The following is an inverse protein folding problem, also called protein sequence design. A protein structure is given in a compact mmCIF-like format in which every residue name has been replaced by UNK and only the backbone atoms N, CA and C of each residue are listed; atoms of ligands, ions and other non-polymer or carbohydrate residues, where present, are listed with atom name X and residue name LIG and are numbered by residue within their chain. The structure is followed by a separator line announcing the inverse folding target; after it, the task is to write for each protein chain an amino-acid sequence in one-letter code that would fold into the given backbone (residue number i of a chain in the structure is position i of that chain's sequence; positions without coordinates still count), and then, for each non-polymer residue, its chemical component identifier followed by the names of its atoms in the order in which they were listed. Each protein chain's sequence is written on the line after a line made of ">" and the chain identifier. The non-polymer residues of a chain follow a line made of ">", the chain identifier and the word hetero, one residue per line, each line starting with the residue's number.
data_IF_856499464048
#
_entry.id   IF_856499464048
#
_cell.length_a   1.000
_cell.length_b   1.000
_cell.length_c   1.000
_cell.angle_alpha   90.00
_cell.angle_beta   90.00
_cell.angle_gamma   90.00
#
_symmetry.space_group_name_H-M   'P 1'
#
loop_
_entity.id
_entity.type
_entity.pdbx_description
1 polymer ?
#
# COMPACT_ATOMS: atom_id res chain seq x y z
N UNK A 1 -8.65 3.87 7.43
CA UNK A 1 -7.69 4.16 5.74
C UNK A 1 -8.33 3.12 5.01
N UNK A 2 -9.01 3.23 3.44
CA UNK A 2 -9.49 2.87 3.15
C UNK A 2 -9.04 1.68 1.83
N UNK A 3 -9.44 0.75 2.52
CA UNK A 3 -8.66 -0.85 1.73
C UNK A 3 -9.61 -0.66 -0.17
N UNK A 4 -10.61 -0.52 -0.03
CA UNK A 4 -11.32 -0.03 -1.39
C UNK A 4 -10.52 0.31 -2.67
N UNK A 5 -10.04 1.59 -2.07
CA UNK A 5 -9.09 2.88 -2.96
C UNK A 5 -7.39 1.85 -3.38
N UNK A 6 -7.42 1.63 -2.01
CA UNK A 6 -5.74 1.17 -2.04
C UNK A 6 -6.09 -0.13 -3.34
N UNK A 7 -6.95 -0.74 -3.12
CA UNK A 7 -7.26 -2.08 -4.03
C UNK A 7 -7.70 -1.53 -5.39
N UNK A 8 -8.20 -0.78 -5.68
CA UNK A 8 -8.48 -0.01 -6.92
C UNK A 8 -7.10 0.38 -7.74
N UNK A 9 -5.94 1.20 -6.36
CA UNK A 9 -4.71 1.41 -7.18
C UNK A 9 -4.09 0.30 -8.07
N UNK A 10 -4.01 -0.88 -6.90
CA UNK A 10 -2.97 -1.83 -7.19
C UNK A 10 -3.62 -3.06 -8.37
N UNK A 11 -5.13 -2.80 -8.47
CA UNK A 11 -5.20 -3.49 -9.48
C UNK A 11 -5.44 -2.94 -10.83
N UNK A 12 -5.89 -1.52 -11.45
CA UNK A 12 -6.54 -1.15 -11.87
C UNK A 12 -4.87 0.06 -12.63
N UNK A 13 -4.46 0.26 -12.05
CA UNK A 13 -3.13 1.01 -12.02
C UNK A 13 -1.82 0.35 -12.33
N UNK A 14 -1.30 0.03 -11.26
CA UNK A 14 -0.12 -0.54 -11.34
C UNK A 14 0.11 -1.59 -12.14
N UNK A 15 -1.06 -2.40 -12.20
CA UNK A 15 -0.80 -3.70 -13.13
C UNK A 15 -0.86 -3.69 -14.29
N UNK A 16 -1.02 -2.81 -15.02
CA UNK A 16 -0.63 -1.63 -16.49
C UNK A 16 0.29 -0.99 -16.56
N UNK A 17 0.96 -0.86 -15.48
CA UNK A 17 2.31 -0.23 -15.67
C UNK A 17 3.84 -0.62 -15.32
N UNK A 18 4.16 -0.20 -16.19
CA UNK A 18 5.93 -0.53 -16.75
C UNK A 18 6.40 -0.34 -15.35
N UNK A 19 6.62 0.67 -14.27
CA UNK A 19 7.12 1.47 -13.31
C UNK A 19 7.29 0.33 -12.06
N UNK A 20 5.83 -0.28 -12.18
CA UNK A 20 5.80 -0.73 -11.03
C UNK A 20 5.49 -2.35 -11.23
N UNK A 21 6.54 -2.73 -12.28
CA UNK A 21 6.96 -4.46 -12.84
C UNK A 21 5.38 -5.43 -13.22
N UNK A 22 4.48 -4.01 -13.72
CA UNK A 22 2.76 -4.84 -14.00
C UNK A 22 2.39 -5.62 -12.44
N UNK A 23 2.95 -5.38 -11.58
CA UNK A 23 2.51 -5.89 -10.07
C UNK A 23 1.44 -4.76 -9.30
N UNK A 24 0.64 -4.99 -8.57
CA UNK A 24 -0.08 -4.48 -7.52
C UNK A 24 0.08 -5.47 -6.30
N UNK A 25 0.07 -4.73 -5.06
CA UNK A 25 0.28 -4.71 -3.69
C UNK A 25 -0.47 -4.34 -3.00
N UNK A 26 -1.24 -5.00 -2.08
CA UNK A 26 -2.36 -3.70 -1.35
C UNK A 26 -1.50 -4.58 0.18
N UNK A 27 -0.83 -3.21 1.10
CA UNK A 27 -0.21 -3.87 2.23
C UNK A 27 -0.96 -3.26 3.48
N UNK A 28 -1.47 -4.11 4.28
CA UNK A 28 -1.99 -3.64 5.74
C UNK A 28 -0.91 -3.54 6.87
N UNK A 29 -0.85 -3.02 7.65
CA UNK A 29 0.10 -2.25 8.76
C UNK A 29 -0.66 -1.85 9.90
N UNK A 30 -0.03 -1.85 11.35
CA UNK A 30 -0.86 -1.34 12.27
C UNK A 30 0.05 0.11 12.70
N UNK A 31 -0.21 0.98 13.00
CA UNK A 31 0.28 2.12 13.57
C UNK A 31 -0.18 2.67 14.81
N UNK A 32 0.54 3.64 15.36
CA UNK A 32 0.17 4.28 16.64
C UNK A 32 -0.64 5.72 16.02
N UNK A 33 -1.78 5.27 16.55
CA UNK A 33 -2.76 6.30 16.48
C UNK A 33 -2.83 7.62 17.12
N UNK A 34 -1.87 7.73 18.10
CA UNK A 34 -1.43 9.65 18.42
C UNK A 34 -0.41 9.70 17.39
N UNK A 35 0.29 9.13 17.34
CA UNK A 35 1.32 9.47 15.97
C UNK A 35 0.73 10.18 14.67
N UNK A 36 -0.12 9.05 14.31
CA UNK A 36 -0.54 9.16 12.99
C UNK A 36 -1.76 10.69 12.45
N UNK A 37 -2.30 10.88 13.31
CA UNK A 37 -3.09 11.84 14.11
C UNK A 37 -2.59 13.38 13.74
N UNK A 38 -1.61 13.58 13.33
CA UNK A 38 -0.96 14.72 12.61
C UNK A 38 -0.85 15.05 11.51
N UNK A 39 -0.75 13.73 10.67
CA UNK A 39 -0.66 13.92 9.55
C UNK A 39 -2.62 14.13 8.73
N UNK A 40 -2.31 14.96 8.05
CA UNK A 40 -3.57 14.73 6.87
C UNK A 40 -4.06 13.88 6.20
N UNK A 41 -5.35 13.71 6.49
CA UNK A 41 -6.34 13.01 5.55
C UNK A 41 -6.97 13.83 4.29
N UNK A 42 -6.70 13.30 3.32
CA UNK A 42 -7.29 14.31 2.07
C UNK A 42 -8.34 13.30 1.39
N UNK A 43 -9.09 13.62 0.79
CA UNK A 43 -9.90 13.21 0.28
C UNK A 43 -9.51 13.37 -1.19
N UNK A 44 -9.07 12.52 -2.45
CA UNK A 44 -8.50 13.35 -3.30
C UNK A 44 -8.89 12.49 -4.84
N UNK A 45 -10.04 13.45 -5.40
CA UNK A 45 -11.23 12.61 -6.67
C UNK A 45 -12.53 12.25 -5.73
N UNK A 46 -12.67 10.65 -6.09
CA UNK A 46 -14.02 9.99 -5.70
C UNK A 46 -13.65 10.31 -4.46
N UNK A 47 -15.03 10.02 -3.61
CA UNK A 47 -15.83 9.70 -2.37
C UNK A 47 -14.85 9.01 -1.74
N UNK A 48 -14.51 8.20 -2.48
CA UNK A 48 -13.56 6.42 -1.43
C UNK A 48 -12.40 7.06 -1.15
N UNK A 49 -11.71 8.35 -2.19
CA UNK A 49 -10.18 7.86 -2.32
C UNK A 49 -9.36 8.45 -1.36
N UNK A 50 -9.34 8.46 -0.13
CA UNK A 50 -8.69 8.87 1.35
C UNK A 50 -7.27 8.84 0.64
N UNK A 51 -6.61 9.65 1.46
CA UNK A 51 -5.10 9.57 1.06
C UNK A 51 -4.92 10.11 2.70
N UNK A 52 -3.64 10.17 3.40
CA UNK A 52 -2.63 10.45 4.23
C UNK A 52 -1.44 11.00 3.58
N UNK A 53 -1.04 12.21 4.25
CA UNK A 53 0.30 12.93 3.56
C UNK A 53 1.16 13.12 4.40
N UNK A 54 2.27 12.05 4.15
CA UNK A 54 3.37 12.24 5.20
C UNK A 54 4.87 12.84 4.19
N UNK A 55 5.30 13.97 4.99
CA UNK A 55 6.49 14.47 4.37
C UNK A 55 7.56 13.83 4.53
N UNK A 56 8.12 14.10 2.84
CA UNK A 56 9.20 12.95 2.87
C UNK A 56 10.31 12.64 4.32
N UNK A 57 10.40 13.63 4.26
CA UNK A 57 11.58 13.97 5.51
C UNK A 57 11.19 13.29 6.64
N UNK A 58 10.04 12.69 7.26
CA UNK A 58 9.68 12.28 8.21
C UNK A 58 9.43 10.70 8.14
N UNK A 59 9.94 10.34 6.81
CA UNK A 59 9.41 8.37 6.58
C UNK A 59 10.26 7.71 7.43
N UNK A 60 11.60 8.00 7.75
CA UNK A 60 12.24 7.42 8.74
C UNK A 60 11.27 7.50 9.84
N UNK A 61 10.70 8.60 10.76
CA UNK A 61 10.20 8.39 11.92
C UNK A 61 8.59 7.83 11.33
N UNK A 62 8.18 7.68 11.05
CA UNK A 62 6.63 7.15 10.53
C UNK A 62 6.93 5.91 10.58
N UNK A 63 7.88 5.38 9.76
CA UNK A 63 8.35 3.70 9.57
C UNK A 63 8.74 3.16 11.04
N UNK A 64 9.32 3.80 11.98
CA UNK A 64 9.67 3.58 13.29
C UNK A 64 8.26 3.52 14.57
N UNK A 65 7.44 4.41 14.15
CA UNK A 65 5.60 4.06 14.73
C UNK A 65 4.78 2.92 14.08
N UNK A 66 5.22 1.97 13.09
CA UNK A 66 4.58 0.99 12.45
C UNK A 66 4.79 -0.33 13.68
N UNK A 67 3.39 -1.10 14.12
CA UNK A 67 3.10 -1.88 14.82
C UNK A 67 3.24 -3.13 14.49
N UNK A 68 4.04 -4.06 14.44
CA UNK A 68 4.34 -5.28 14.53
C UNK A 68 4.20 -5.29 13.22
N UNK A 69 3.93 -6.70 11.96
CA UNK A 69 4.46 -6.79 11.32
C UNK A 69 3.68 -6.09 9.62
N UNK A 70 4.39 -5.87 9.04
CA UNK A 70 3.47 -5.74 7.58
C UNK A 70 2.68 -6.53 7.00
N UNK A 71 1.51 -6.89 6.66
CA UNK A 71 1.04 -8.15 5.91
C UNK A 71 0.63 -7.31 4.59
N UNK A 72 1.15 -8.65 4.08
CA UNK A 72 0.35 -8.44 2.36
C UNK A 72 -1.41 -8.87 2.50
N UNK A 73 -1.97 -7.93 2.19
CA UNK A 73 -3.52 -8.01 2.12
C UNK A 73 -4.29 -8.51 0.78
N UNK A 74 -3.88 -8.26 -0.30
CA UNK A 74 -4.31 -8.99 -1.41
C UNK A 74 -2.78 -8.79 -2.96
N UNK A 75 -2.97 -9.32 -3.39
CA UNK A 75 -2.08 -9.29 -4.45
C UNK A 75 -2.87 -9.12 -6.04
N UNK A 76 -2.42 -8.74 -6.97
CA UNK A 76 -2.82 -8.25 -8.38
C UNK A 76 -2.05 -8.32 -9.69
N UNK A 77 -1.79 -9.63 -10.38
CA UNK A 77 -0.65 -9.55 -11.28
C UNK A 77 -1.46 -9.06 -12.80
N UNK A 78 -0.76 -8.03 -13.54
CA UNK A 78 -1.32 -7.93 -14.45
C UNK A 78 -0.41 -8.86 -16.01
N UNK A 79 -0.86 -8.87 -17.13
CA UNK A 79 -0.64 -9.35 -18.01
C UNK A 79 0.60 -10.13 -18.25
N UNK A 80 1.46 -8.71 -18.36
CA UNK A 80 2.56 -8.61 -18.56
C UNK A 80 3.78 -9.05 -17.58
N UNK A 81 3.09 -9.51 -16.46
CA UNK A 81 4.11 -9.77 -15.27
C UNK A 81 4.92 -11.34 -15.47
N UNK A 82 6.01 -11.08 -15.00
CA UNK A 82 7.16 -12.33 -15.39
C UNK A 82 7.82 -12.49 -14.10
N UNK A 83 7.57 -12.19 -13.12
CA UNK A 83 7.91 -12.60 -11.59
C UNK A 83 7.42 -13.58 -10.94
N UNK A 84 7.94 -14.12 -9.25
CA UNK A 84 7.35 -14.80 -8.80
C UNK A 84 6.28 -14.36 -7.73
N UNK A 85 4.94 -14.96 -7.98
CA UNK A 85 4.02 -14.98 -7.10
C UNK A 85 4.91 -14.14 -5.60
N UNK A 86 3.72 -13.50 -4.98
CA UNK A 86 4.12 -13.27 -3.42
C UNK A 86 4.54 -14.59 -2.69
N UNK A 87 3.27 -15.83 -2.76
CA UNK A 87 3.54 -16.68 -2.36
C UNK A 87 4.76 -17.57 -2.24
N UNK A 88 5.24 -17.60 -3.29
CA UNK A 88 6.56 -18.15 -4.21
C UNK A 88 7.93 -17.51 -3.32
N UNK A 89 7.29 -15.93 -3.13
CA UNK A 89 8.85 -15.72 -2.34
C UNK A 89 8.87 -15.49 -0.64
N UNK A 90 7.31 -14.98 -0.23
CA UNK A 90 7.87 -15.40 1.35
C UNK A 90 7.55 -16.80 2.10
N UNK A 91 7.42 -17.92 0.76
CA UNK A 91 7.15 -19.39 1.44
C UNK A 91 6.44 -19.74 2.26
N UNK A 92 5.78 -20.44 2.61
CA UNK A 92 4.55 -21.08 3.03
C UNK A 92 5.22 -20.94 4.67
N UNK A 93 4.57 -19.57 5.16
CA UNK A 93 4.88 -19.55 6.71
C UNK A 93 3.46 -19.48 6.91
#
# INVERSE_FOLDING_TARGET
>A
MNEEYATEIASNWNTKDAISDFIGIVLKFEIDDSYVSKFKVEVVGGNIHQEMWVPAEELNEFNSHIIGEIQVSKTFYGDKYQGKTIEELLGNR
#
